data_IF_811425605928
#
_entry.id   IF_811425605928
#
_cell.length_a   1.000
_cell.length_b   1.000
_cell.length_c   1.000
_cell.angle_alpha   90.00
_cell.angle_beta   90.00
_cell.angle_gamma   90.00
#
_symmetry.space_group_name_H-M   'P 1'
#
loop_
_entity.id
_entity.type
_entity.pdbx_description
1 polymer ?
#
# COMPACT_ATOMS: atom_id res chain seq x y z
N UNK A 1 -18.53 -24.89 3.64
CA UNK A 1 -19.04 -23.78 2.68
C UNK A 1 -17.90 -22.83 2.54
N UNK A 2 -17.15 -22.91 1.72
CA UNK A 2 -16.33 -21.89 1.40
C UNK A 2 -16.96 -20.77 0.72
N UNK A 3 -17.13 -19.71 1.16
CA UNK A 3 -17.59 -18.22 0.60
C UNK A 3 -17.28 -17.52 -0.16
N UNK A 4 -16.45 -18.05 -1.24
CA UNK A 4 -16.05 -16.83 -2.39
C UNK A 4 -16.92 -15.87 -2.63
N UNK A 5 -16.14 -14.56 -1.59
CA UNK A 5 -16.85 -13.34 -2.07
C UNK A 5 -16.26 -12.78 -3.41
N UNK A 6 -17.25 -13.03 -4.53
CA UNK A 6 -17.35 -12.38 -5.81
C UNK A 6 -16.95 -11.14 -6.03
N UNK A 7 -16.54 -10.32 -4.88
CA UNK A 7 -16.65 -8.66 -5.36
C UNK A 7 -15.59 -8.19 -5.58
N UNK A 8 -15.06 -7.84 -6.46
CA UNK A 8 -13.91 -6.32 -7.05
C UNK A 8 -14.35 -5.63 -5.94
N UNK A 9 -13.34 -6.10 -4.43
CA UNK A 9 -12.91 -4.99 -3.70
C UNK A 9 -11.78 -4.15 -4.41
N UNK A 10 -10.92 -3.86 -5.03
CA UNK A 10 -10.12 -3.09 -5.33
C UNK A 10 -9.66 -3.66 -6.62
N UNK A 11 -9.07 -2.49 -7.64
CA UNK A 11 -8.87 -2.72 -8.78
C UNK A 11 -7.04 -2.95 -8.48
N UNK A 12 -5.86 -3.52 -8.81
CA UNK A 12 -4.59 -3.49 -8.85
C UNK A 12 -4.18 -2.01 -9.43
N UNK A 13 -3.82 -0.79 -8.65
CA UNK A 13 -3.86 0.05 -9.32
C UNK A 13 -2.30 0.82 -8.95
N UNK A 14 -1.52 -1.10 -8.82
CA UNK A 14 0.08 -1.07 -8.75
C UNK A 14 0.53 -2.32 -9.55
N UNK A 15 1.52 -2.21 -9.90
CA UNK A 15 2.34 -3.02 -10.73
C UNK A 15 2.37 -4.68 -10.11
N UNK A 16 2.49 -5.47 -11.36
CA UNK A 16 1.85 -6.88 -10.39
C UNK A 16 3.02 -7.77 -10.44
N UNK A 17 4.64 -6.72 -10.89
CA UNK A 17 6.03 -7.74 -10.69
C UNK A 17 6.72 -6.28 -10.69
N UNK A 18 8.08 -6.39 -11.02
CA UNK A 18 9.07 -6.05 -10.77
C UNK A 18 9.35 -4.83 -12.15
N UNK A 19 8.70 -5.14 -13.26
CA UNK A 19 8.92 -4.22 -14.48
C UNK A 19 7.92 -3.41 -14.13
N UNK A 20 8.51 -1.80 -14.71
CA UNK A 20 7.77 -0.14 -14.59
C UNK A 20 6.39 -0.30 -14.90
N UNK A 21 5.51 0.11 -14.55
CA UNK A 21 4.11 0.64 -15.14
C UNK A 21 4.47 1.96 -15.40
N UNK A 22 3.62 2.18 -16.51
CA UNK A 22 3.25 3.53 -16.90
C UNK A 22 1.78 3.87 -16.45
N UNK A 23 1.61 5.05 -16.20
CA UNK A 23 0.59 6.22 -15.84
C UNK A 23 0.48 7.46 -16.22
N UNK A 24 0.70 7.64 -17.22
CA UNK A 24 0.33 8.94 -18.21
C UNK A 24 1.84 8.86 -18.21
N UNK A 25 2.28 10.30 -17.82
CA UNK A 25 3.78 10.52 -17.57
C UNK A 25 4.44 10.08 -16.30
N UNK A 26 3.49 9.59 -15.57
CA UNK A 26 4.30 8.61 -14.09
C UNK A 26 4.89 7.06 -14.56
N UNK A 27 5.98 6.85 -14.03
CA UNK A 27 6.24 5.80 -14.08
C UNK A 27 6.46 4.92 -12.62
N UNK A 28 6.15 3.75 -12.58
CA UNK A 28 5.76 3.43 -11.22
C UNK A 28 6.62 1.93 -11.49
N UNK A 29 7.93 1.48 -10.30
CA UNK A 29 8.50 0.72 -10.03
C UNK A 29 8.34 0.14 -8.45
N UNK A 30 7.71 -1.60 -8.71
CA UNK A 30 7.83 -2.04 -7.44
C UNK A 30 9.59 -2.47 -6.97
N UNK A 31 10.10 -1.74 -5.73
CA UNK A 31 11.15 -1.77 -5.65
C UNK A 31 11.29 -3.17 -4.32
N UNK A 32 10.16 -3.43 -3.29
CA UNK A 32 10.27 -4.58 -2.60
C UNK A 32 8.52 -4.86 -2.21
N UNK A 33 8.82 -6.08 -1.63
CA UNK A 33 7.56 -6.40 -1.26
C UNK A 33 7.75 -7.18 -0.42
N UNK A 34 6.86 -7.05 1.11
CA UNK A 34 7.20 -7.94 2.35
C UNK A 34 5.69 -8.38 2.70
N UNK A 35 5.58 -9.50 2.74
CA UNK A 35 4.08 -9.84 3.06
C UNK A 35 4.04 -10.61 4.31
N UNK A 36 3.35 -9.97 4.77
CA UNK A 36 3.21 -10.12 6.85
C UNK A 36 1.92 -11.15 7.05
N UNK A 37 1.58 -11.68 7.85
CA UNK A 37 0.34 -12.83 8.22
C UNK A 37 -0.70 -11.38 8.53
N UNK A 38 -0.64 -10.42 8.70
CA UNK A 38 -1.91 -9.66 8.95
C UNK A 38 -2.14 -8.10 7.94
N UNK A 39 -0.70 -7.85 7.00
CA UNK A 39 -1.23 -6.88 6.01
C UNK A 39 0.47 -6.96 5.55
N UNK A 40 0.43 -6.17 4.35
CA UNK A 40 1.78 -6.37 3.01
C UNK A 40 2.28 -4.79 3.03
N UNK A 41 3.95 -5.19 3.01
CA UNK A 41 4.05 -3.85 2.89
C UNK A 41 5.25 -3.82 1.44
N UNK A 42 4.44 -2.73 0.37
CA UNK A 42 5.22 -2.83 -0.60
C UNK A 42 6.35 -1.28 -0.87
N UNK A 43 7.71 -0.97 -1.37
CA UNK A 43 8.29 0.18 -1.87
C UNK A 43 7.95 0.50 -2.92
N UNK A 44 7.52 1.46 -3.65
CA UNK A 44 7.50 2.01 -5.53
C UNK A 44 8.74 2.74 -5.29
N UNK A 45 9.26 2.95 -6.47
CA UNK A 45 10.30 4.00 -6.99
C UNK A 45 8.91 4.58 -8.38
N UNK A 46 8.55 6.16 -8.08
CA UNK A 46 7.80 6.99 -8.93
C UNK A 46 8.55 7.81 -8.85
N UNK A 47 8.69 7.79 -10.67
CA UNK A 47 9.43 8.62 -11.22
C UNK A 47 8.29 9.52 -11.88
N UNK A 48 8.43 11.10 -12.52
CA UNK A 48 7.21 11.85 -13.64
C UNK A 48 8.38 12.14 -15.19
N UNK A 49 7.99 11.81 -15.81
CA UNK A 49 9.11 11.89 -17.27
C UNK A 49 8.90 13.70 -17.63
N UNK A 50 7.77 13.70 -17.33
CA UNK A 50 7.30 15.10 -17.94
C UNK A 50 8.08 16.32 -16.68
N UNK A 51 8.10 15.83 -15.86
CA UNK A 51 8.92 17.19 -15.19
C UNK A 51 10.49 16.51 -14.75
N UNK A 52 11.70 17.35 -14.25
CA UNK A 52 12.83 17.33 -13.68
C UNK A 52 12.63 17.22 -12.40
N UNK A 53 11.78 16.35 -11.70
CA UNK A 53 11.23 16.43 -10.29
C UNK A 53 12.47 15.07 -9.77
N UNK A 54 12.87 14.69 -8.59
CA UNK A 54 13.76 13.49 -8.12
C UNK A 54 13.04 12.42 -8.14
N UNK A 55 13.18 11.46 -8.10
CA UNK A 55 12.29 10.24 -7.72
C UNK A 55 11.72 9.91 -6.55
N UNK A 56 10.88 9.89 -6.22
CA UNK A 56 10.33 9.53 -4.96
C UNK A 56 9.93 7.98 -4.78
N UNK A 57 10.40 7.97 -3.12
CA UNK A 57 9.86 6.27 -2.80
C UNK A 57 8.27 6.25 -2.12
N UNK A 58 7.79 5.00 -2.67
CA UNK A 58 6.61 5.51 -2.15
C UNK A 58 6.30 4.15 -1.33
N UNK A 59 6.17 3.99 0.05
CA UNK A 59 5.39 3.25 1.05
C UNK A 59 4.22 3.33 0.80
N UNK A 60 3.29 1.73 0.56
CA UNK A 60 2.78 1.15 0.31
C UNK A 60 2.37 -0.03 1.61
N UNK A 61 1.18 0.11 2.68
CA UNK A 61 0.83 -0.64 3.48
C UNK A 61 -0.73 -1.44 3.21
N UNK A 62 -0.54 -2.43 3.07
CA UNK A 62 -2.08 -2.98 2.67
C UNK A 62 -3.02 -3.84 4.16
N UNK A 63 -3.61 -3.42 5.09
CA UNK A 63 -4.35 -4.02 5.60
C UNK A 63 -5.35 -5.23 4.96
N UNK A 64 -4.64 -6.71 5.60
CA UNK A 64 -5.72 -7.73 4.54
C UNK A 64 -6.27 -8.63 5.08
N UNK A 65 -6.45 -8.58 6.50
CA UNK A 65 -7.28 -9.44 7.43
C UNK A 65 -8.02 -8.49 7.92
N UNK A 66 -8.62 -7.10 7.03
CA UNK A 66 -10.03 -6.81 7.49
C UNK A 66 -11.18 -8.03 7.34
N UNK A 67 -12.07 -8.03 8.09
CA UNK A 67 -13.42 -9.28 7.73
C UNK A 67 -14.14 -8.62 7.07
N UNK A 68 -15.18 -9.40 5.95
CA UNK A 68 -15.96 -8.77 5.01
C UNK A 68 -17.35 -8.15 5.64
N UNK A 69 -17.69 -8.90 6.58
CA UNK A 69 -18.95 -7.96 7.71
C UNK A 69 -18.12 -7.74 8.80
N UNK A 70 -18.63 -6.78 9.56
CA UNK A 70 -18.72 -6.11 10.82
C UNK A 70 -16.88 -6.12 10.80
N UNK A 71 -16.23 -6.41 12.68
CA UNK A 71 -14.78 -5.66 12.72
C UNK A 71 -14.33 -6.65 13.18
N UNK A 72 -13.05 -6.37 13.27
CA UNK A 72 -11.73 -7.35 13.88
C UNK A 72 -12.56 -8.29 15.24
N UNK A 73 -12.18 -9.10 15.58
CA UNK A 73 -12.10 -9.65 17.01
C UNK A 73 -11.73 -9.17 18.27
N UNK A 74 -10.42 -8.47 17.94
CA UNK A 74 -9.61 -7.84 18.12
C UNK A 74 -9.25 -6.75 17.51
N UNK A 75 -8.57 -5.67 18.70
CA UNK A 75 -7.95 -4.51 18.18
C UNK A 75 -6.58 -4.34 17.98
N UNK A 76 -6.12 -5.71 18.60
CA UNK A 76 -4.52 -5.67 18.79
C UNK A 76 -3.72 -5.43 17.44
N UNK A 77 -4.44 -6.02 16.18
CA UNK A 77 -3.66 -6.10 15.11
C UNK A 77 -3.69 -4.91 14.59
N UNK A 78 -4.76 -4.42 14.82
CA UNK A 78 -4.85 -2.51 13.59
C UNK A 78 -4.24 -1.80 14.59
N UNK A 79 -4.11 -1.86 16.08
CA UNK A 79 -3.16 -0.86 16.44
C UNK A 79 -1.70 -1.00 16.09
N UNK A 80 -1.65 -2.79 16.36
CA UNK A 80 -0.45 -2.88 15.74
C UNK A 80 0.58 -2.34 14.28
N UNK A 81 -0.79 -2.30 13.05
CA UNK A 81 -0.71 -1.92 11.80
C UNK A 81 -0.37 -0.15 11.58
N UNK A 82 -1.49 0.40 13.01
CA UNK A 82 -1.11 1.92 12.82
C UNK A 82 -0.35 2.13 13.18
N UNK A 83 0.12 1.60 14.57
CA UNK A 83 1.99 2.13 15.21
C UNK A 83 2.84 1.99 14.24
N UNK A 84 3.07 0.45 13.26
CA UNK A 84 3.64 0.17 12.26
C UNK A 84 4.27 1.61 11.30
N UNK A 85 2.70 2.36 10.72
CA UNK A 85 2.81 3.10 9.63
C UNK A 85 3.28 4.08 10.37
N UNK A 86 2.63 4.77 11.42
CA UNK A 86 3.08 6.19 12.23
C UNK A 86 4.64 6.03 12.31
N UNK A 87 5.28 5.22 12.69
CA UNK A 87 6.42 4.79 12.76
C UNK A 87 7.44 4.73 11.91
N UNK A 88 7.06 4.65 10.26
CA UNK A 88 7.29 4.73 8.96
C UNK A 88 7.20 6.83 8.71
N UNK A 89 6.51 6.81 9.18
CA UNK A 89 5.85 8.44 8.82
C UNK A 89 6.74 8.98 9.78
N UNK A 90 7.10 9.06 11.10
CA UNK A 90 8.07 10.06 11.44
C UNK A 90 9.62 10.16 11.31
N UNK A 91 9.83 8.77 10.76
CA UNK A 91 11.69 8.21 10.25
C UNK A 91 11.74 9.14 9.03
N UNK A 92 10.60 9.69 8.28
CA UNK A 92 11.12 9.74 7.07
C UNK A 92 11.04 11.47 7.03
N UNK A 93 11.60 12.24 6.17
CA UNK A 93 12.39 13.59 6.65
C UNK A 93 11.32 14.52 5.48
N UNK A 94 10.42 13.65 4.78
CA UNK A 94 9.67 14.61 3.94
C UNK A 94 8.42 14.00 3.59
N UNK A 95 7.60 13.31 4.58
CA UNK A 95 6.08 13.06 4.91
C UNK A 95 5.36 13.94 4.17
N UNK A 96 4.69 13.99 2.71
CA UNK A 96 3.30 14.34 2.31
C UNK A 96 2.39 13.94 3.36
N UNK A 97 1.03 14.44 2.66
CA UNK A 97 -0.54 14.11 3.32
C UNK A 97 -0.06 12.15 3.01
N UNK A 98 -0.58 11.72 3.98
CA UNK A 98 -0.75 9.95 3.63
C UNK A 98 -2.52 9.73 3.41
N UNK A 99 -2.20 9.18 1.99
CA UNK A 99 -3.39 9.02 1.19
C UNK A 99 -3.95 7.11 2.59
N UNK A 100 -4.95 7.43 2.41
CA UNK A 100 -6.03 5.96 3.29
C UNK A 100 -7.22 5.94 2.06
N UNK A 101 -7.32 4.57 2.20
CA UNK A 101 -8.58 3.89 1.09
C UNK A 101 -9.06 2.83 1.84
N UNK A 102 -10.06 2.74 1.72
CA UNK A 102 -11.14 1.14 1.46
C UNK A 102 -12.04 1.51 0.71
N UNK A 103 -12.51 0.03 0.55
CA UNK A 103 -13.96 -0.20 -0.47
C UNK A 103 -14.98 -0.40 0.78
#
# INVERSE_FOLDING_TARGET
>A
MTYLCFQVKCDQYWPADREPLYYGDLVIQMMSESVLPEWTIREFKITSESSCSYPRVLRHFHYTVWPDHGVPESTQSLIQFVRTVRDYVDRSPSTGATVVHCR
#
